data_IF_897877540843
#
_entry.id   IF_897877540843
#
_cell.length_a   1.000
_cell.length_b   1.000
_cell.length_c   1.000
_cell.angle_alpha   90.00
_cell.angle_beta   90.00
_cell.angle_gamma   90.00
#
_symmetry.space_group_name_H-M   'P 1'
#
loop_
_entity.id
_entity.type
_entity.pdbx_description
1 polymer ?
#
# COMPACT_ATOMS: atom_id res chain seq x y z
N UNK A 1 6.10 -27.16 32.15
CA UNK A 1 4.44 -27.01 31.16
C UNK A 1 5.45 -27.14 29.50
N UNK A 2 4.43 -27.90 28.85
CA UNK A 2 4.31 -27.93 27.65
C UNK A 2 4.64 -26.58 26.75
N UNK A 3 5.20 -26.00 26.16
CA UNK A 3 5.19 -24.96 25.73
C UNK A 3 4.91 -25.23 24.29
N UNK A 4 3.60 -24.97 23.45
CA UNK A 4 2.47 -25.19 22.82
C UNK A 4 3.10 -24.77 21.56
N UNK A 5 3.43 -25.63 20.45
CA UNK A 5 4.01 -25.29 18.99
C UNK A 5 3.92 -24.30 18.05
N UNK A 6 4.77 -23.54 17.86
CA UNK A 6 4.54 -22.22 17.06
C UNK A 6 3.53 -22.44 16.54
N UNK A 7 2.55 -21.56 16.46
CA UNK A 7 1.34 -22.21 15.33
C UNK A 7 1.08 -21.47 13.79
N UNK A 8 1.48 -21.83 13.00
CA UNK A 8 1.75 -21.87 11.51
C UNK A 8 0.79 -20.33 10.89
N UNK A 9 0.21 -19.88 12.30
CA UNK A 9 -0.61 -18.86 11.57
C UNK A 9 -0.02 -17.47 11.09
N UNK A 10 0.95 -16.86 12.21
CA UNK A 10 1.57 -16.16 12.05
C UNK A 10 2.77 -15.72 10.78
N UNK A 11 3.40 -16.61 10.42
CA UNK A 11 3.97 -16.83 9.23
C UNK A 11 3.25 -16.81 8.08
N UNK A 12 1.87 -17.38 7.67
CA UNK A 12 0.83 -17.63 7.01
C UNK A 12 0.80 -15.85 6.64
N UNK A 13 -0.10 -15.22 7.27
CA UNK A 13 -0.85 -13.97 7.80
C UNK A 13 0.13 -12.96 7.44
N UNK A 14 1.75 -13.12 7.59
CA UNK A 14 2.42 -11.94 7.18
C UNK A 14 2.71 -11.76 5.54
N UNK A 15 2.76 -13.43 5.26
CA UNK A 15 3.58 -13.92 3.84
C UNK A 15 2.04 -13.48 3.18
N UNK A 16 0.27 -13.28 3.40
CA UNK A 16 -0.64 -12.63 2.80
C UNK A 16 -0.22 -11.15 2.65
N UNK A 17 -0.42 -10.78 4.13
CA UNK A 17 0.04 -9.11 4.21
C UNK A 17 0.88 -8.52 3.25
N UNK A 18 2.19 -9.48 2.77
CA UNK A 18 3.47 -8.40 2.32
C UNK A 18 2.59 -9.03 0.88
N UNK A 19 1.99 -10.07 0.31
CA UNK A 19 1.52 -10.36 -0.91
C UNK A 19 0.53 -9.24 -1.64
N UNK A 20 -0.66 -8.80 -0.47
CA UNK A 20 -1.57 -7.63 -1.00
C UNK A 20 -0.61 -6.54 -0.88
N UNK A 21 -0.05 -6.32 -0.09
CA UNK A 21 0.61 -5.30 -0.12
C UNK A 21 1.30 -4.82 -1.16
N UNK A 22 2.06 -5.65 -1.67
CA UNK A 22 2.94 -5.55 -2.87
C UNK A 22 2.45 -5.60 -3.91
N UNK A 23 0.84 -6.15 -4.39
CA UNK A 23 0.13 -5.98 -5.60
C UNK A 23 -0.82 -4.95 -5.35
N UNK A 24 -0.75 -4.46 -4.24
CA UNK A 24 -1.21 -2.49 -4.44
C UNK A 24 -0.46 -1.80 -4.61
N UNK A 25 0.90 -2.04 -3.99
CA UNK A 25 2.36 -0.91 -4.42
C UNK A 25 2.13 -1.06 -5.97
N UNK A 26 2.13 -2.73 -6.56
CA UNK A 26 2.58 -2.31 -7.82
C UNK A 26 1.36 -2.02 -8.74
N UNK A 27 0.33 -2.10 -8.44
CA UNK A 27 -0.92 -1.81 -9.59
C UNK A 27 -0.44 -0.07 -9.31
N UNK A 28 -0.25 0.55 -7.84
CA UNK A 28 -0.27 1.67 -8.14
C UNK A 28 0.36 2.74 -9.05
N UNK A 29 1.89 1.90 -8.85
CA UNK A 29 3.37 1.91 -9.99
C UNK A 29 2.87 2.28 -11.25
N UNK A 30 2.30 1.07 -11.48
CA UNK A 30 2.24 0.78 -12.46
C UNK A 30 1.04 1.59 -13.44
N UNK A 31 -0.13 1.87 -12.78
CA UNK A 31 -0.43 2.49 -13.28
C UNK A 31 -0.85 3.69 -13.97
N UNK A 32 0.27 4.94 -13.06
CA UNK A 32 1.04 6.13 -13.10
C UNK A 32 2.14 5.26 -13.97
N UNK A 33 2.81 4.56 -14.34
CA UNK A 33 3.73 4.72 -15.65
C UNK A 33 2.96 4.36 -16.86
N UNK A 34 1.87 3.78 -16.68
CA UNK A 34 0.73 3.52 -18.55
C UNK A 34 0.61 4.41 -18.94
N UNK A 35 0.01 5.57 -18.06
CA UNK A 35 -0.23 7.13 -18.01
C UNK A 35 0.71 7.74 -18.45
N UNK A 36 2.02 7.62 -18.50
CA UNK A 36 3.19 8.79 -18.33
C UNK A 36 3.18 8.20 -20.08
N UNK A 37 3.09 6.87 -20.14
CA UNK A 37 3.91 6.07 -21.72
C UNK A 37 2.60 6.06 -22.45
N UNK A 38 1.43 6.14 -22.27
CA UNK A 38 0.22 5.93 -22.92
C UNK A 38 -0.34 7.84 -23.55
N UNK A 39 0.14 8.75 -22.83
CA UNK A 39 0.10 10.19 -23.25
C UNK A 39 1.41 10.30 -23.90
N UNK A 40 2.48 10.13 -23.52
CA UNK A 40 3.18 10.50 -24.41
C UNK A 40 3.21 9.48 -26.19
N UNK A 41 3.15 8.41 -25.87
CA UNK A 41 2.92 7.55 -27.02
C UNK A 41 1.91 8.38 -27.93
N UNK A 42 0.74 8.38 -27.44
CA UNK A 42 -0.32 9.25 -28.47
C UNK A 42 -0.42 10.54 -28.75
N UNK A 43 0.22 11.51 -27.99
CA UNK A 43 0.70 12.81 -28.54
C UNK A 43 1.75 12.79 -30.01
N UNK A 44 2.80 11.79 -29.48
CA UNK A 44 3.51 11.20 -30.93
C UNK A 44 3.22 11.16 -31.64
N UNK A 45 1.85 10.47 -31.65
CA UNK A 45 1.35 9.44 -33.11
C UNK A 45 0.28 10.42 -33.40
N UNK A 46 -0.51 11.28 -32.52
CA UNK A 46 -1.16 12.39 -33.03
C UNK A 46 -2.70 11.44 -33.93
N UNK A 47 -3.36 10.77 -33.09
CA UNK A 47 -3.89 9.84 -34.07
C UNK A 47 -5.43 10.24 -34.44
N UNK A 48 -6.16 10.36 -35.36
CA UNK A 48 -7.38 10.61 -35.07
C UNK A 48 -8.79 9.79 -35.17
N UNK A 49 -9.90 9.87 -34.48
CA UNK A 49 -10.70 8.61 -34.26
C UNK A 49 -11.84 8.90 -34.85
N UNK A 50 -11.99 8.00 -35.38
CA UNK A 50 -13.67 8.44 -36.07
C UNK A 50 -14.89 8.30 -35.55
N UNK A 51 -14.88 8.24 -34.20
CA UNK A 51 -15.99 8.56 -33.20
C UNK A 51 -16.27 9.86 -32.76
N UNK A 52 -15.23 10.72 -32.83
CA UNK A 52 -14.88 12.70 -32.54
C UNK A 52 -14.56 13.01 -33.68
N UNK A 53 -14.84 12.43 -34.80
CA UNK A 53 -14.99 13.43 -36.74
C UNK A 53 -14.94 14.73 -36.12
N UNK A 54 -16.34 15.19 -34.94
CA UNK A 54 -16.86 16.41 -34.95
C UNK A 54 -16.16 17.49 -33.84
N UNK A 55 -15.22 16.40 -33.17
CA UNK A 55 -13.92 16.99 -32.48
C UNK A 55 -12.93 18.14 -32.91
N UNK A 56 -12.76 19.09 -32.74
CA UNK A 56 -11.62 20.35 -33.65
C UNK A 56 -10.30 20.28 -32.73
N UNK A 57 -11.26 19.63 -31.49
CA UNK A 57 -9.30 20.17 -30.57
C UNK A 57 -8.54 18.80 -30.60
N UNK A 58 -7.52 18.61 -29.89
CA UNK A 58 -6.55 17.58 -29.80
C UNK A 58 -6.85 16.18 -29.25
N UNK A 59 -6.82 15.54 -29.90
CA UNK A 59 -8.00 14.23 -30.27
C UNK A 59 -6.74 13.32 -29.29
N UNK A 60 -5.43 13.41 -29.44
CA UNK A 60 -4.60 12.40 -28.71
C UNK A 60 -4.81 12.51 -27.34
N UNK A 61 -5.02 13.56 -26.08
CA UNK A 61 -5.47 13.78 -24.88
C UNK A 61 -6.34 12.75 -24.46
N UNK A 62 -7.22 12.76 -25.79
CA UNK A 62 -8.92 12.94 -25.12
C UNK A 62 -8.90 10.86 -25.59
N UNK A 63 -7.99 10.51 -26.41
CA UNK A 63 -8.11 8.92 -26.54
C UNK A 63 -7.37 7.76 -25.55
N UNK A 64 -6.27 8.97 -25.27
CA UNK A 64 -5.36 8.34 -24.38
C UNK A 64 -6.20 8.33 -22.68
N UNK A 65 -7.13 9.39 -23.06
CA UNK A 65 -8.14 9.57 -21.63
C UNK A 65 -8.72 8.10 -21.66
N UNK A 66 -9.48 8.58 -22.51
CA UNK A 66 -10.22 7.00 -22.41
C UNK A 66 -9.77 5.66 -22.51
N UNK A 67 -8.39 5.49 -23.05
CA UNK A 67 -8.07 3.90 -22.59
C UNK A 67 -7.31 4.05 -21.14
N UNK A 68 -6.80 5.23 -20.69
CA UNK A 68 -6.27 5.27 -19.50
C UNK A 68 -6.96 4.95 -18.25
N UNK A 69 -8.35 5.07 -18.50
CA UNK A 69 -10.16 5.50 -17.61
C UNK A 69 -9.71 3.73 -17.46
N UNK A 70 -9.65 3.05 -18.32
CA UNK A 70 -10.06 1.43 -17.82
C UNK A 70 -8.89 0.89 -17.37
N UNK A 71 -7.10 1.61 -17.25
CA UNK A 71 -6.55 0.91 -16.52
C UNK A 71 -6.57 1.55 -15.29
N UNK A 72 -7.00 2.80 -14.90
CA UNK A 72 -7.40 3.23 -13.85
C UNK A 72 -8.64 2.60 -13.02
N UNK A 73 -9.69 1.65 -13.62
CA UNK A 73 -10.71 0.32 -13.36
C UNK A 73 -9.76 -0.05 -12.92
N UNK A 74 -8.92 -0.89 -13.83
CA UNK A 74 -8.45 -2.56 -13.34
C UNK A 74 -7.55 -2.28 -11.98
N UNK A 75 -6.53 -0.76 -11.97
CA UNK A 75 -6.15 0.03 -10.97
C UNK A 75 -6.59 -0.10 -9.50
N UNK A 76 -7.80 0.01 -9.48
CA UNK A 76 -8.65 0.57 -8.87
C UNK A 76 -9.45 -0.68 -7.96
N UNK A 77 -9.86 -1.89 -8.67
CA UNK A 77 -10.17 -2.96 -8.22
C UNK A 77 -9.10 -3.62 -7.58
N UNK A 78 -7.85 -3.66 -7.97
CA UNK A 78 -6.69 -4.55 -7.32
C UNK A 78 -6.04 -3.49 -6.05
N UNK A 79 -6.48 -2.90 -6.45
CA UNK A 79 -6.04 -1.41 -4.71
C UNK A 79 -7.19 -2.14 -3.91
N UNK A 80 -8.42 -1.99 -4.33
CA UNK A 80 -9.11 -2.65 -3.06
C UNK A 80 -9.39 -4.03 -2.60
N UNK A 81 -8.97 -4.49 -3.26
CA UNK A 81 -8.81 -6.33 -2.98
C UNK A 81 -7.51 -6.30 -2.27
N UNK A 82 -6.36 -5.50 -2.62
CA UNK A 82 -5.41 -5.43 -1.51
C UNK A 82 -5.22 -4.30 -0.32
N UNK A 83 -5.91 -3.49 -0.22
CA UNK A 83 -6.28 -3.21 1.00
C UNK A 83 -7.86 -3.84 1.88
N UNK A 84 -8.24 -4.56 1.07
CA UNK A 84 -8.91 -5.47 2.20
C UNK A 84 -8.06 -6.60 2.54
N UNK A 85 -7.27 -7.28 1.77
CA UNK A 85 -5.97 -7.98 2.21
C UNK A 85 -5.28 -7.51 3.18
N UNK A 86 -4.60 -6.70 3.39
CA UNK A 86 -3.99 -5.90 4.15
C UNK A 86 -4.89 -5.45 5.64
N UNK A 87 -6.06 -5.50 5.58
CA UNK A 87 -6.55 -4.70 6.94
C UNK A 87 -6.88 -5.95 7.43
N UNK A 88 -7.60 -6.71 6.71
CA UNK A 88 -7.82 -8.47 7.24
C UNK A 88 -6.86 -9.41 7.68
N UNK A 89 -5.90 -8.98 7.04
CA UNK A 89 -4.60 -9.89 7.49
C UNK A 89 -3.49 -9.13 8.94
N UNK A 90 -3.71 -7.78 8.79
CA UNK A 90 -3.65 -7.01 9.88
C UNK A 90 -4.35 -7.53 11.02
N UNK A 91 -5.28 -7.44 10.61
CA UNK A 91 -6.59 -7.18 11.95
C UNK A 91 -6.17 -9.32 12.86
N UNK A 92 -5.95 -10.35 11.36
CA UNK A 92 -5.67 -11.48 12.41
C UNK A 92 -4.24 -11.54 12.82
N UNK A 93 -3.40 -10.69 12.41
CA UNK A 93 -2.07 -10.99 13.21
C UNK A 93 -1.96 -10.07 14.37
N UNK A 94 -2.85 -8.91 14.76
CA UNK A 94 -2.99 -8.44 16.14
C UNK A 94 -4.28 -9.38 17.32
N UNK A 95 -5.38 -9.73 16.58
CA UNK A 95 -6.04 -10.63 17.06
C UNK A 95 -5.70 -12.29 17.15
N UNK A 96 -5.08 -12.72 16.70
CA UNK A 96 -5.11 -14.40 17.00
C UNK A 96 -3.54 -14.41 16.82
N UNK A 97 -2.41 -13.47 16.33
CA UNK A 97 -0.89 -13.84 16.43
C UNK A 97 -0.09 -12.70 17.72
N UNK A 98 -0.99 -12.19 18.21
CA UNK A 98 -0.32 -11.32 19.22
C UNK A 98 0.65 -10.72 18.71
N UNK A 99 0.54 -10.16 17.70
CA UNK A 99 1.83 -8.83 17.08
C UNK A 99 1.92 -7.91 17.84
N UNK A 100 3.09 -7.43 18.58
CA UNK A 100 3.21 -7.14 19.81
C UNK A 100 3.24 -4.78 19.52
N UNK A 101 2.10 -4.51 19.83
CA UNK A 101 1.49 -3.19 19.56
C UNK A 101 3.09 -2.12 20.02
N UNK A 102 3.92 -2.47 21.04
CA UNK A 102 4.66 -1.46 21.62
C UNK A 102 6.03 -1.41 20.50
N UNK A 103 6.02 -2.30 19.77
CA UNK A 103 7.07 -1.76 18.63
C UNK A 103 7.02 -0.97 17.40
N UNK A 104 7.79 -0.25 17.32
CA UNK A 104 8.29 0.98 16.31
C UNK A 104 7.32 0.52 14.96
N UNK A 105 8.31 -0.55 14.30
CA UNK A 105 7.47 -1.35 12.63
C UNK A 105 6.34 -1.04 13.06
N UNK A 106 5.43 -1.92 14.53
CA UNK A 106 3.97 -2.09 14.49
C UNK A 106 3.35 -0.61 14.50
N UNK A 107 3.65 0.33 14.84
CA UNK A 107 3.40 1.53 14.88
C UNK A 107 3.31 2.00 13.96
N UNK A 108 4.04 2.09 12.65
CA UNK A 108 4.57 2.95 11.98
C UNK A 108 3.30 1.94 10.49
N UNK A 109 3.29 0.66 10.60
CA UNK A 109 2.67 -0.40 9.76
C UNK A 109 0.95 -0.08 10.09
N UNK A 110 0.67 0.25 11.41
CA UNK A 110 -0.90 1.04 11.90
C UNK A 110 -0.97 2.32 11.11
N UNK A 111 -0.01 3.04 11.38
CA UNK A 111 -0.06 4.20 10.79
C UNK A 111 -0.27 4.57 9.41
N UNK A 112 0.35 3.84 8.61
CA UNK A 112 0.45 3.51 7.00
C UNK A 112 -0.87 3.39 6.42
N UNK A 113 -1.31 1.88 7.21
CA UNK A 113 -2.70 1.41 6.82
C UNK A 113 -3.04 2.68 7.20
N UNK A 114 -3.43 3.35 8.51
CA UNK A 114 -4.75 3.63 8.59
C UNK A 114 -4.81 5.17 7.60
N UNK A 115 -3.54 5.58 7.33
CA UNK A 115 -3.23 6.92 6.54
C UNK A 115 -3.96 6.40 4.75
N UNK A 116 -3.31 5.14 4.37
CA UNK A 116 -3.70 4.63 3.02
C UNK A 116 -5.21 4.35 2.58
N UNK A 117 -6.03 3.86 4.19
CA UNK A 117 -7.38 3.63 4.47
C UNK A 117 -8.28 4.67 3.91
N UNK A 118 -7.68 6.26 4.58
CA UNK A 118 -8.19 7.28 3.91
C UNK A 118 -7.95 7.59 2.87
N UNK A 119 -7.39 8.04 2.33
CA UNK A 119 -6.80 8.13 0.92
C UNK A 119 -7.52 7.59 -0.25
N UNK A 120 -7.45 6.32 0.05
CA UNK A 120 -8.18 5.22 -0.63
C UNK A 120 -9.52 5.27 -0.55
N UNK A 121 -10.28 5.44 0.91
CA UNK A 121 -11.73 5.78 0.71
C UNK A 121 -12.30 7.40 0.17
N UNK A 122 -11.61 8.45 -0.22
CA UNK A 122 -11.02 9.44 -0.38
C UNK A 122 -11.23 9.47 -1.88
N UNK A 123 -10.27 8.61 -2.43
CA UNK A 123 -10.20 8.11 -3.67
C UNK A 123 -11.46 7.91 -4.69
N UNK A 124 -11.98 6.63 -3.89
CA UNK A 124 -12.76 6.00 -4.24
C UNK A 124 -14.31 6.27 -4.42
N UNK A 125 -14.58 6.85 -3.31
CA UNK A 125 -16.02 7.90 -2.90
C UNK A 125 -15.98 9.32 -3.18
N UNK A 126 -15.15 10.08 -3.46
CA UNK A 126 -15.38 11.32 -3.47
C UNK A 126 -14.41 11.77 -5.17
N UNK A 127 -13.06 11.24 -5.24
CA UNK A 127 -12.25 11.54 -6.73
C UNK A 127 -12.68 11.20 -7.40
N UNK A 128 -12.68 9.73 -7.34
CA UNK A 128 -13.06 8.80 -8.82
C UNK A 128 -14.15 9.27 -9.53
N UNK A 129 -15.60 9.27 -8.59
CA UNK A 129 -16.97 9.42 -9.37
C UNK A 129 -16.81 11.20 -9.62
N UNK A 130 -16.29 11.58 -9.23
CA UNK A 130 -16.10 13.33 -9.94
C UNK A 130 -15.41 13.15 -10.93
N UNK A 131 -13.92 12.70 -11.31
CA UNK A 131 -13.05 12.83 -12.24
C UNK A 131 -14.23 12.04 -13.23
N UNK A 132 -14.75 10.92 -12.94
CA UNK A 132 -14.96 9.97 -13.93
C UNK A 132 -16.46 10.89 -14.56
N UNK A 133 -17.47 11.59 -13.82
CA UNK A 133 -18.59 11.38 -14.74
C UNK A 133 -18.08 13.28 -15.31
N UNK A 134 -16.67 13.90 -14.88
CA UNK A 134 -16.57 15.00 -15.66
C UNK A 134 -15.67 14.34 -17.64
N UNK A 135 -15.27 12.89 -17.04
CA UNK A 135 -14.34 12.40 -18.04
C UNK A 135 -15.20 11.79 -19.67
N UNK A 136 -16.47 11.51 -18.68
CA UNK A 136 -17.54 11.00 -19.42
C UNK A 136 -18.52 12.04 -19.94
N UNK A 137 -18.91 13.04 -19.42
CA UNK A 137 -19.49 14.57 -20.04
C UNK A 137 -18.31 15.16 -21.40
N UNK A 138 -16.91 14.99 -21.05
CA UNK A 138 -16.22 15.50 -22.08
C UNK A 138 -16.22 14.04 -23.54
N UNK A 139 -16.34 13.25 -22.89
CA UNK A 139 -16.38 12.48 -23.96
C UNK A 139 -17.51 12.88 -25.33
N UNK A 140 -18.41 12.50 -24.19
CA UNK A 140 -20.31 12.66 -24.93
C UNK A 140 -20.32 13.84 -25.85
N UNK A 141 -19.37 15.27 -25.16
CA UNK A 141 -19.59 16.65 -26.00
C UNK A 141 -18.35 16.10 -27.02
N UNK A 142 -17.53 15.54 -26.87
CA UNK A 142 -16.69 15.48 -27.78
C UNK A 142 -16.90 14.62 -29.34
N UNK A 143 -18.02 13.84 -28.82
CA UNK A 143 -18.55 13.11 -29.87
C UNK A 143 -19.82 13.75 -30.73
N UNK A 144 -20.29 14.46 -29.76
CA UNK A 144 -21.29 15.68 -30.20
C UNK A 144 -20.96 16.71 -30.97
N UNK A 145 -19.53 16.96 -30.95
CA UNK A 145 -18.86 18.72 -31.66
C UNK A 145 -19.13 19.61 -30.89
N UNK A 146 -19.99 19.02 -29.53
CA UNK A 146 -19.97 20.52 -28.73
C UNK A 146 -18.88 21.03 -28.10
N UNK A 147 -18.07 21.86 -28.57
CA UNK A 147 -16.52 22.56 -28.02
C UNK A 147 -16.75 23.28 -26.90
N UNK A 148 -17.76 23.60 -26.33
CA UNK A 148 -17.60 24.51 -25.53
C UNK A 148 -18.49 23.98 -24.53
N UNK A 149 -19.23 23.18 -24.27
CA UNK A 149 -19.04 21.89 -23.49
C UNK A 149 -18.18 20.88 -22.65
N UNK A 150 -17.57 20.58 -24.26
CA UNK A 150 -16.23 19.38 -24.01
C UNK A 150 -14.95 20.57 -23.61
N UNK A 151 -15.03 21.56 -23.84
CA UNK A 151 -13.56 22.67 -22.75
C UNK A 151 -14.51 22.32 -21.35
N UNK A 152 -15.74 22.96 -20.75
CA UNK A 152 -16.05 23.08 -19.67
C UNK A 152 -15.87 21.51 -18.82
N UNK A 153 -15.87 20.62 -19.48
CA UNK A 153 -16.04 19.29 -18.71
C UNK A 153 -14.70 18.94 -18.49
N UNK A 154 -13.78 19.33 -19.38
CA UNK A 154 -12.27 18.78 -19.27
C UNK A 154 -11.62 19.92 -18.55
N UNK A 155 -12.00 21.41 -18.22
CA UNK A 155 -11.39 21.89 -17.90
C UNK A 155 -11.59 21.55 -15.52
N UNK A 156 -12.87 21.02 -15.77
CA UNK A 156 -13.82 20.44 -14.30
C UNK A 156 -12.87 18.89 -14.29
N UNK A 157 -12.53 18.49 -15.12
CA UNK A 157 -11.51 17.33 -15.22
C UNK A 157 -10.05 17.80 -14.69
N UNK A 158 -9.91 18.82 -15.16
CA UNK A 158 -8.49 19.24 -15.47
C UNK A 158 -8.12 19.55 -13.71
N UNK A 159 -9.16 20.46 -13.22
CA UNK A 159 -9.46 21.31 -11.44
C UNK A 159 -8.95 19.93 -10.81
N UNK A 160 -9.48 18.89 -10.55
CA UNK A 160 -9.48 17.69 -10.07
C UNK A 160 -7.34 16.65 -10.16
N UNK A 161 -7.04 16.71 -11.45
CA UNK A 161 -5.70 15.88 -11.75
C UNK A 161 -4.93 15.97 -10.67
N UNK A 162 -4.44 17.67 -10.29
CA UNK A 162 -3.29 17.65 -9.20
C UNK A 162 -3.99 17.23 -8.23
N UNK A 163 -4.90 17.36 -7.54
CA UNK A 163 -5.48 16.45 -6.56
C UNK A 163 -5.06 14.70 -6.31
N UNK A 164 -5.59 14.13 -7.59
CA UNK A 164 -5.92 12.59 -7.56
C UNK A 164 -3.77 12.49 -7.92
N UNK A 165 -3.23 13.15 -8.54
CA UNK A 165 -1.79 12.87 -8.76
C UNK A 165 -1.10 13.27 -7.54
N UNK A 166 -1.55 13.65 -6.36
CA UNK A 166 -0.84 14.09 -5.17
C UNK A 166 -1.67 12.69 -3.96
N UNK A 167 -2.89 12.53 -3.89
CA UNK A 167 -3.31 11.51 -3.40
C UNK A 167 -2.56 9.91 -4.07
N UNK A 168 -2.49 9.49 -5.19
CA UNK A 168 -1.64 8.33 -5.68
C UNK A 168 -0.56 8.52 -4.89
N UNK A 169 -0.13 9.32 -4.92
CA UNK A 169 1.62 9.27 -4.92
C UNK A 169 1.99 9.44 -2.82
N UNK A 170 0.96 9.80 -2.31
CA UNK A 170 0.44 10.07 -0.59
C UNK A 170 0.10 8.24 -0.48
N UNK A 171 -0.66 7.61 -1.29
CA UNK A 171 -1.14 6.19 -1.19
C UNK A 171 0.01 5.27 -1.28
N UNK A 172 1.22 5.77 -2.79
CA UNK A 172 2.10 4.82 -2.73
C UNK A 172 3.10 5.01 -1.90
N UNK A 173 3.32 6.02 -1.15
CA UNK A 173 4.39 6.32 -0.21
C UNK A 173 3.53 5.51 1.09
N UNK A 174 2.59 5.58 1.59
CA UNK A 174 1.88 5.08 2.54
C UNK A 174 2.16 3.43 2.38
N UNK A 175 1.50 2.92 1.19
CA UNK A 175 1.29 1.53 1.09
C UNK A 175 3.25 0.85 1.11
N UNK A 176 4.05 1.55 0.71
CA UNK A 176 5.59 1.19 0.36
C UNK A 176 6.16 1.28 1.61
N UNK A 177 5.80 2.22 3.02
CA UNK A 177 6.20 2.37 4.16
C UNK A 177 5.96 1.67 4.94
N UNK A 178 4.17 0.60 4.93
CA UNK A 178 3.84 -0.49 5.97
C UNK A 178 4.06 -1.55 5.03
N UNK A 179 4.59 -1.84 4.18
CA UNK A 179 5.38 -3.15 3.20
C UNK A 179 6.50 -2.95 4.15
N UNK A 180 7.52 -1.81 3.73
CA UNK A 180 9.13 -1.83 4.35
C UNK A 180 8.93 -2.03 6.07
N UNK A 181 7.97 -1.31 6.77
CA UNK A 181 7.73 -1.84 7.98
C UNK A 181 7.31 -3.08 8.55
N UNK A 182 6.72 -3.87 7.52
CA UNK A 182 6.74 -4.96 7.53
C UNK A 182 7.28 -6.21 7.68
N UNK A 183 8.07 -6.00 6.15
CA UNK A 183 9.67 -6.92 6.10
C UNK A 183 10.35 -6.64 6.78
N UNK A 184 10.93 -5.27 7.46
CA UNK A 184 11.85 -5.13 8.73
C UNK A 184 11.55 -5.94 9.90
N UNK A 185 9.81 -6.29 10.35
CA UNK A 185 9.43 -7.11 11.32
C UNK A 185 9.90 -8.12 11.24
N UNK A 186 9.55 -8.47 10.04
CA UNK A 186 10.25 -10.05 9.48
C UNK A 186 11.44 -11.04 10.11
N UNK A 187 12.35 -9.40 9.06
CA UNK A 187 13.84 -9.65 9.57
C UNK A 187 14.33 -9.57 10.51
N UNK A 188 13.58 -8.69 11.44
CA UNK A 188 14.46 -8.35 12.74
C UNK A 188 13.84 -9.27 13.95
N UNK A 189 12.96 -9.95 13.81
CA UNK A 189 12.32 -11.27 14.65
C UNK A 189 13.47 -12.45 15.11
N UNK A 190 14.45 -12.49 13.77
CA UNK A 190 15.35 -13.78 14.01
C UNK A 190 16.53 -13.61 15.14
N UNK A 191 16.54 -11.85 15.17
CA UNK A 191 18.09 -11.55 16.46
C UNK A 191 17.84 -11.57 17.35
N UNK A 192 16.53 -11.26 17.74
CA UNK A 192 15.94 -11.25 19.53
C UNK A 192 15.94 -12.36 20.09
N UNK A 193 15.39 -13.12 19.23
CA UNK A 193 15.07 -14.72 20.11
C UNK A 193 16.02 -15.32 19.94
N UNK A 194 17.34 -15.18 19.87
CA UNK A 194 18.67 -15.57 20.38
C UNK A 194 18.82 -15.12 21.62
N UNK A 195 18.00 -15.89 22.68
CA UNK A 195 17.83 -15.71 23.94
C UNK A 195 18.64 -16.69 24.43
N UNK A 196 19.73 -15.76 24.93
CA UNK A 196 21.32 -16.49 25.48
C UNK A 196 20.65 -17.35 26.40
N UNK A 197 20.70 -18.74 26.14
CA UNK A 197 19.93 -19.70 27.01
C UNK A 197 20.37 -19.20 28.29
N UNK A 198 19.47 -18.85 29.28
CA UNK A 198 19.02 -19.11 30.57
C UNK A 198 20.02 -19.74 30.76
N UNK A 199 21.80 -19.28 31.41
CA UNK A 199 22.94 -19.80 31.89
C UNK A 199 22.89 -21.67 32.07
N UNK A 200 23.17 -21.82 30.80
CA UNK A 200 23.52 -23.40 31.46
C UNK A 200 24.04 -23.28 33.22
N UNK A 201 23.47 -24.27 33.73
CA UNK A 201 23.70 -24.00 35.26
C UNK A 201 24.89 -24.14 35.54
N UNK A 202 25.77 -22.94 36.31
CA UNK A 202 26.94 -22.54 36.20
C UNK A 202 27.53 -23.57 37.19
N UNK A 203 27.74 -24.15 36.32
CA UNK A 203 28.91 -26.22 36.41
C UNK A 203 30.54 -25.32 37.52
N UNK A 204 30.60 -24.27 36.99
CA UNK A 204 31.82 -23.25 37.64
C UNK A 204 31.36 -24.07 39.52
N UNK A 205 31.42 -24.82 39.60
CA UNK A 205 31.97 -24.99 41.04
C UNK A 205 32.46 -24.01 41.86
N UNK A 206 31.31 -23.75 42.60
CA UNK A 206 31.44 -22.71 43.58
C UNK A 206 33.04 -22.83 44.20
N UNK A 207 34.38 -22.36 44.18
CA UNK A 207 35.17 -22.79 44.94
C UNK A 207 35.15 -22.26 46.71
N UNK A 208 35.09 -23.61 47.08
CA UNK A 208 34.70 -24.34 48.43
C UNK A 208 36.10 -23.29 49.20
N UNK A 209 36.12 -22.53 49.72
CA UNK A 209 36.52 -21.67 50.90
C UNK A 209 37.13 -22.42 51.91
N UNK A 210 38.07 -22.89 51.73
CA UNK A 210 38.90 -24.04 52.85
C UNK A 210 38.58 -23.02 54.26
N UNK A 211 37.24 -23.67 55.05
CA UNK A 211 36.83 -23.25 56.59
C UNK A 211 38.09 -22.45 57.09
N UNK A 212 37.69 -21.24 57.13
CA UNK A 212 38.16 -20.42 58.73
C UNK A 212 37.99 -21.04 59.60
N UNK A 213 38.26 -22.60 60.54
CA UNK A 213 37.84 -22.83 61.69
C UNK A 213 38.23 -21.38 62.56
N UNK A 214 37.85 -20.31 63.15
CA UNK A 214 37.72 -19.60 64.33
C UNK A 214 37.48 -20.21 65.56
N UNK A 215 38.14 -21.20 66.05
CA UNK A 215 38.03 -21.93 66.91
C UNK A 215 37.91 -20.16 68.39
N UNK A 216 36.68 -20.46 68.70
CA UNK A 216 36.09 -19.45 69.97
C UNK A 216 37.21 -20.41 71.17
N UNK A 217 37.39 -19.71 71.91
CA UNK A 217 38.63 -20.28 72.88
C UNK A 217 38.31 -18.67 74.02
N UNK A 218 37.50 -19.17 75.01
CA UNK A 218 37.67 -18.66 76.42
C UNK A 218 38.14 -17.49 76.59
#
# INVERSE_FOLDING_TARGET
>A
MPTKPPGIGRPLFETIHALAAGLWLGSLVMSAATAGILFGAMRSLDPSFGVFEAYTGPQSDLGAGFIQNKVFLAGDVIQFIGATGVLASTIALLAFCGLPLRRVSTAIRLFSLGAAMILVSYHLFVLVPRMQGNAEAYWRAAEAGEMDAAQTAHDEFRADHPTARNEMVATTLAVAMMLGAGAWSAASGGVAERRVPKSLPSGLEQPKLAGTNRGASA
#
